data_IF_090291752225
#
_entry.id   IF_090291752225
#
_cell.length_a   1.000
_cell.length_b   1.000
_cell.length_c   1.000
_cell.angle_alpha   90.00
_cell.angle_beta   90.00
_cell.angle_gamma   90.00
#
_symmetry.space_group_name_H-M   'P 1'
#
loop_
_entity.id
_entity.type
_entity.pdbx_description
1 polymer ?
#
# COMPACT_ATOMS: atom_id res chain seq x y z
N UNK A 1 -21.27 -22.10 -19.57
CA UNK A 1 -20.03 -22.47 -20.27
C UNK A 1 -19.88 -21.41 -20.64
N UNK A 2 -19.13 -20.15 -20.08
CA UNK A 2 -17.67 -19.24 -20.89
C UNK A 2 -16.78 -19.10 -19.77
N UNK A 3 -15.66 -20.14 -19.88
CA UNK A 3 -14.45 -19.99 -19.30
C UNK A 3 -13.44 -18.76 -19.82
N UNK A 4 -14.03 -17.45 -19.25
CA UNK A 4 -13.00 -16.29 -19.92
C UNK A 4 -11.36 -16.54 -19.32
N UNK A 5 -10.92 -17.53 -20.67
CA UNK A 5 -9.71 -16.95 -20.86
C UNK A 5 -9.16 -15.89 -19.73
N UNK A 6 -8.04 -15.77 -19.26
CA UNK A 6 -6.98 -14.89 -18.33
C UNK A 6 -7.20 -13.53 -18.82
N UNK A 7 -7.90 -12.87 -18.33
CA UNK A 7 -8.17 -11.60 -18.61
C UNK A 7 -6.56 -10.86 -18.28
N UNK A 8 -6.36 -9.90 -18.96
CA UNK A 8 -5.26 -9.07 -19.40
C UNK A 8 -5.62 -8.09 -18.95
N UNK A 9 -5.37 -7.89 -16.81
CA UNK A 9 -5.19 -7.57 -16.52
C UNK A 9 -3.40 -6.96 -15.75
N UNK A 10 -3.40 -5.74 -15.23
CA UNK A 10 -1.69 -5.57 -14.70
C UNK A 10 -1.63 -6.52 -13.42
N UNK A 11 -0.31 -7.02 -13.83
CA UNK A 11 0.21 -7.92 -12.73
C UNK A 11 -0.38 -8.03 -11.61
N UNK A 12 -0.66 -6.72 -10.44
CA UNK A 12 -0.76 -6.41 -9.34
C UNK A 12 -2.32 -6.90 -9.23
N UNK A 13 -3.24 -6.45 -9.97
CA UNK A 13 -4.47 -6.27 -10.02
C UNK A 13 -5.11 -7.85 -10.24
N UNK A 14 -4.31 -8.72 -11.07
CA UNK A 14 -3.98 -10.07 -11.42
C UNK A 14 -3.82 -11.16 -10.14
N UNK A 15 -2.64 -10.83 -9.48
CA UNK A 15 -2.51 -11.87 -8.37
C UNK A 15 -3.20 -11.21 -7.64
N UNK A 16 -3.79 -10.31 -7.48
CA UNK A 16 -4.87 -9.86 -6.16
C UNK A 16 -6.01 -10.87 -6.38
N UNK A 17 -6.65 -10.75 -7.43
CA UNK A 17 -8.01 -11.50 -8.12
C UNK A 17 -7.77 -12.85 -7.56
N UNK A 18 -6.23 -13.44 -8.36
CA UNK A 18 -5.88 -14.98 -7.61
C UNK A 18 -5.95 -15.12 -6.57
N UNK A 19 -5.60 -14.47 -5.68
CA UNK A 19 -5.71 -14.87 -3.84
C UNK A 19 -6.98 -14.78 -3.72
N UNK A 20 -7.64 -13.82 -3.98
CA UNK A 20 -9.14 -13.43 -3.58
C UNK A 20 -9.78 -14.73 -3.80
N UNK A 21 -9.69 -14.85 -5.36
CA UNK A 21 -10.28 -16.34 -6.11
C UNK A 21 -10.06 -17.63 -5.31
N UNK A 22 -8.75 -17.83 -4.74
CA UNK A 22 -8.56 -18.94 -3.36
C UNK A 22 -9.08 -18.89 -2.75
N UNK A 23 -9.21 -18.05 -1.88
CA UNK A 23 -10.38 -17.77 -0.45
C UNK A 23 -11.30 -17.57 -0.62
N UNK A 24 -11.97 -17.48 -1.50
CA UNK A 24 -13.53 -17.22 -1.93
C UNK A 24 -14.20 -17.61 -2.99
N UNK A 25 -14.85 -18.13 -3.08
CA UNK A 25 -15.47 -18.05 -4.77
C UNK A 25 -16.62 -17.33 -5.07
N UNK A 26 -16.81 -16.65 -6.04
CA UNK A 26 -17.66 -15.63 -6.82
C UNK A 26 -18.71 -15.89 -6.25
N UNK A 27 -20.10 -16.88 -6.53
CA UNK A 27 -20.92 -17.30 -6.03
C UNK A 27 -21.61 -16.71 -4.66
N UNK A 28 -20.25 -16.86 -3.14
CA UNK A 28 -20.44 -16.06 -2.14
C UNK A 28 -20.68 -14.68 -1.92
N UNK A 29 -20.24 -13.65 -2.99
CA UNK A 29 -19.82 -12.60 -3.13
C UNK A 29 -21.34 -11.60 -3.92
N UNK A 30 -21.57 -10.63 -2.90
CA UNK A 30 -22.86 -10.07 -2.97
C UNK A 30 -22.62 -8.56 -3.15
N UNK A 31 -23.14 -8.01 -4.21
CA UNK A 31 -22.76 -6.35 -4.12
C UNK A 31 -24.17 -5.87 -3.56
N UNK A 32 -23.53 -4.83 -2.49
CA UNK A 32 -25.38 -4.20 -1.72
C UNK A 32 -24.91 -2.90 -2.14
N UNK A 33 -26.25 -2.46 -2.75
CA UNK A 33 -26.76 -0.96 -3.21
C UNK A 33 -26.00 -0.10 -2.75
N UNK A 34 -25.27 0.97 -2.83
CA UNK A 34 -24.61 2.12 -2.00
C UNK A 34 -25.64 2.53 -1.10
N UNK A 35 -27.27 2.88 -1.49
CA UNK A 35 -28.28 3.40 -0.71
C UNK A 35 -28.66 2.59 0.17
N UNK A 36 -28.44 1.20 0.45
CA UNK A 36 -28.63 0.12 1.38
C UNK A 36 -26.98 -0.43 2.26
N UNK A 37 -25.81 0.45 1.73
CA UNK A 37 -24.90 0.28 1.97
C UNK A 37 -24.51 0.97 3.68
N UNK A 38 -24.59 0.18 5.02
CA UNK A 38 -24.80 1.07 6.55
C UNK A 38 -23.65 1.36 6.58
N UNK A 39 -22.11 1.16 5.54
CA UNK A 39 -20.23 2.10 5.70
C UNK A 39 -20.77 3.19 5.01
N UNK A 40 -21.49 3.62 4.30
CA UNK A 40 -21.54 4.82 3.46
C UNK A 40 -22.01 5.86 4.33
N UNK A 41 -22.96 5.59 5.70
CA UNK A 41 -23.71 6.97 6.51
C UNK A 41 -22.24 7.10 7.40
N UNK A 42 -21.32 6.20 7.66
CA UNK A 42 -20.05 5.97 8.50
C UNK A 42 -19.38 6.96 8.06
N UNK A 43 -19.25 6.73 6.65
CA UNK A 43 -17.95 7.51 6.04
C UNK A 43 -18.07 8.88 5.76
N UNK A 44 -19.39 8.89 5.03
CA UNK A 44 -19.90 9.97 4.47
C UNK A 44 -20.17 11.62 5.62
N UNK A 45 -20.53 11.08 6.50
CA UNK A 45 -21.02 11.80 7.94
C UNK A 45 -22.69 11.74 7.80
N UNK A 46 -23.31 11.87 8.40
CA UNK A 46 -24.46 12.43 8.94
C UNK A 46 -25.15 12.75 9.76
N UNK A 47 -26.18 13.24 9.89
CA UNK A 47 -26.98 13.54 11.17
C UNK A 47 -27.47 13.12 12.29
N UNK A 48 -27.54 13.47 13.49
CA UNK A 48 -27.90 12.15 14.22
C UNK A 48 -29.51 11.44 13.91
N UNK A 49 -30.47 12.57 13.73
CA UNK A 49 -31.95 12.35 13.06
C UNK A 49 -31.99 11.29 11.94
N UNK A 50 -31.15 11.51 10.78
CA UNK A 50 -30.75 10.24 10.07
C UNK A 50 -30.56 8.89 10.37
N UNK A 51 -29.36 9.41 11.14
CA UNK A 51 -28.95 7.87 11.72
C UNK A 51 -29.80 7.12 12.47
N UNK A 52 -30.60 7.93 13.60
CA UNK A 52 -31.66 7.25 14.40
C UNK A 52 -33.38 6.69 13.21
N UNK A 53 -33.21 7.52 12.28
CA UNK A 53 -34.54 7.11 11.73
C UNK A 53 -33.83 5.76 10.60
N UNK A 54 -32.59 6.00 10.09
CA UNK A 54 -31.97 4.96 9.24
C UNK A 54 -31.81 2.98 10.18
N UNK A 55 -31.68 3.85 11.30
CA UNK A 55 -31.50 2.23 13.09
C UNK A 55 -30.46 1.27 12.42
N UNK A 56 -29.30 2.10 11.82
CA UNK A 56 -27.75 1.39 11.98
C UNK A 56 -27.43 0.52 12.63
N UNK A 57 -27.94 0.73 13.86
CA UNK A 57 -27.61 -0.05 14.94
C UNK A 57 -27.84 -1.54 15.13
N UNK A 58 -28.94 -1.37 14.37
CA UNK A 58 -30.06 -2.95 14.27
C UNK A 58 -29.52 -3.80 13.14
N UNK A 59 -28.79 -3.04 12.08
CA UNK A 59 -27.75 -3.44 10.93
C UNK A 59 -29.45 -3.02 9.89
N UNK A 60 -28.93 -3.03 8.38
CA UNK A 60 -29.85 -2.99 7.65
C UNK A 60 -30.84 -4.28 7.19
N UNK A 61 -32.10 -3.74 7.27
CA UNK A 61 -33.38 -5.21 7.40
C UNK A 61 -33.00 -6.38 6.72
N UNK A 62 -32.52 -6.19 5.24
CA UNK A 62 -32.65 -7.08 4.71
C UNK A 62 -31.29 -7.72 4.90
N UNK A 63 -30.67 -7.89 6.14
CA UNK A 63 -29.99 -9.11 6.42
C UNK A 63 -30.34 -9.69 8.04
N UNK A 64 -31.59 -9.31 8.10
CA UNK A 64 -32.29 -9.98 8.99
C UNK A 64 -33.34 -10.75 8.38
N UNK A 65 -33.47 -10.96 7.04
CA UNK A 65 -34.42 -11.31 6.51
C UNK A 65 -33.75 -12.68 5.75
N UNK A 66 -34.00 -13.87 5.34
CA UNK A 66 -33.18 -15.03 4.83
C UNK A 66 -32.26 -14.66 3.24
N UNK A 67 -31.10 -15.40 3.03
CA UNK A 67 -30.30 -15.00 2.21
C UNK A 67 -31.13 -14.68 0.67
N UNK A 68 -32.13 -15.26 0.50
CA UNK A 68 -32.95 -15.49 -0.87
C UNK A 68 -33.35 -13.99 -0.94
N UNK A 69 -34.07 -13.52 -0.16
CA UNK A 69 -34.38 -12.19 -0.14
C UNK A 69 -33.10 -10.61 0.08
N UNK A 70 -32.20 -10.98 0.00
CA UNK A 70 -31.15 -9.91 -0.13
C UNK A 70 -30.63 -9.43 -1.20
N UNK A 71 -30.57 -8.16 -1.27
CA UNK A 71 -30.82 -7.09 -2.55
C UNK A 71 -29.61 -8.32 -3.61
N UNK A 72 -30.53 -8.55 -4.48
CA UNK A 72 -29.77 -9.04 -5.79
C UNK A 72 -29.25 -7.82 -7.01
N UNK A 73 -28.45 -7.38 -7.17
CA UNK A 73 -27.79 -6.14 -8.07
C UNK A 73 -27.84 -7.06 -9.06
N UNK A 74 -28.05 -6.77 -10.17
CA UNK A 74 -27.98 -6.57 -11.54
C UNK A 74 -26.55 -5.71 -11.92
N UNK A 75 -25.20 -6.77 -11.48
CA UNK A 75 -24.16 -6.03 -12.01
C UNK A 75 -24.08 -5.71 -13.40
N UNK A 76 -24.22 -4.35 -13.73
CA UNK A 76 -24.13 -3.82 -15.13
C UNK A 76 -22.40 -3.38 -15.03
N UNK A 77 -21.64 -3.98 -16.03
CA UNK A 77 -20.47 -3.68 -15.80
C UNK A 77 -20.29 -2.36 -16.60
N UNK A 78 -19.96 -1.17 -16.37
CA UNK A 78 -19.23 0.00 -17.02
C UNK A 78 -18.27 -0.78 -18.02
N UNK A 79 -18.64 -1.17 -18.90
CA UNK A 79 -17.24 -1.78 -19.33
C UNK A 79 -16.30 -0.39 -20.05
N UNK A 80 -16.42 0.63 -20.21
CA UNK A 80 -15.54 1.55 -20.16
C UNK A 80 -14.55 1.83 -19.05
N UNK A 81 -15.06 1.68 -17.50
CA UNK A 81 -14.03 1.53 -16.47
C UNK A 81 -12.75 0.53 -16.70
N UNK A 82 -13.93 -0.74 -17.46
CA UNK A 82 -12.99 -1.97 -17.23
C UNK A 82 -12.01 -1.89 -18.25
N UNK A 83 -12.18 -1.33 -19.41
CA UNK A 83 -11.34 -1.04 -20.66
C UNK A 83 -10.00 -0.13 -20.18
N UNK A 84 -10.50 0.93 -19.23
CA UNK A 84 -9.56 1.96 -19.22
C UNK A 84 -8.31 1.10 -18.00
N UNK A 85 -8.93 0.05 -17.29
CA UNK A 85 -7.82 -0.54 -16.17
C UNK A 85 -7.47 -1.70 -16.37
N UNK A 86 -8.10 -2.14 -17.64
CA UNK A 86 -7.09 -3.30 -18.28
C UNK A 86 -6.31 -2.39 -19.08
N UNK A 87 -5.23 -3.67 -19.15
CA UNK A 87 -4.14 -3.29 -19.91
C UNK A 87 -4.50 -2.90 -21.44
N UNK A 88 -3.93 -1.83 -21.88
CA UNK A 88 -4.49 -1.08 -23.07
C UNK A 88 -3.77 -2.12 -24.39
N UNK A 89 -4.69 -2.55 -24.59
CA UNK A 89 -4.36 -3.47 -26.35
C UNK A 89 -3.13 -2.92 -26.84
N UNK A 90 -2.13 -3.32 -27.22
CA UNK A 90 -1.54 -2.76 -28.10
C UNK A 90 -1.93 -3.10 -29.53
N UNK A 91 -2.80 -2.51 -29.71
CA UNK A 91 -2.61 -2.90 -31.64
C UNK A 91 -1.35 -2.59 -32.06
N UNK A 92 -0.90 -3.65 -32.19
CA UNK A 92 0.37 -3.71 -33.07
C UNK A 92 -0.39 -3.28 -34.47
N UNK A 93 0.58 -1.90 -35.04
CA UNK A 93 -0.02 -1.91 -36.51
C UNK A 93 0.71 -2.88 -37.27
N UNK A 94 0.44 -3.59 -38.20
CA UNK A 94 1.05 -4.48 -38.75
C UNK A 94 2.29 -3.46 -39.81
N UNK A 95 2.04 -2.09 -40.14
CA UNK A 95 3.28 -1.42 -40.80
C UNK A 95 4.33 -1.60 -40.36
N UNK A 96 5.12 -3.16 -40.37
CA UNK A 96 6.21 -3.31 -40.21
C UNK A 96 7.15 -2.19 -41.13
N UNK A 97 7.47 -0.99 -40.50
CA UNK A 97 8.87 -0.42 -40.88
C UNK A 97 9.70 -1.16 -40.54
N UNK A 98 10.37 -2.15 -41.87
CA UNK A 98 11.36 -2.81 -42.20
C UNK A 98 12.81 -2.00 -41.56
N UNK A 99 12.57 -1.16 -39.90
CA UNK A 99 14.10 -0.93 -39.69
C UNK A 99 15.02 -2.37 -39.41
N UNK A 100 16.34 -1.80 -40.03
CA UNK A 100 16.93 -2.79 -40.13
C UNK A 100 17.76 -2.95 -38.62
N UNK A 101 17.68 -4.63 -38.38
CA UNK A 101 17.62 -4.50 -36.64
C UNK A 101 19.21 -3.67 -36.23
N UNK A 102 19.31 -3.24 -35.50
CA UNK A 102 20.87 -2.53 -34.94
C UNK A 102 21.72 -3.80 -34.87
N UNK A 103 22.80 -3.73 -34.72
CA UNK A 103 23.89 -4.98 -35.03
C UNK A 103 24.04 -5.46 -33.57
N UNK A 104 23.47 -4.85 -32.53
CA UNK A 104 23.66 -5.11 -31.04
C UNK A 104 22.42 -6.28 -30.83
N UNK A 105 21.13 -5.98 -31.99
CA UNK A 105 19.97 -6.94 -31.11
C UNK A 105 20.16 -8.53 -31.48
N UNK A 106 21.67 -8.53 -32.08
CA UNK A 106 21.93 -10.39 -32.04
C UNK A 106 22.64 -11.10 -30.60
N UNK A 107 22.54 -10.18 -29.93
CA UNK A 107 23.45 -10.39 -28.49
C UNK A 107 22.31 -10.08 -27.27
N UNK A 108 21.96 -11.06 -26.55
CA UNK A 108 21.22 -11.20 -25.29
C UNK A 108 21.96 -10.62 -23.98
N UNK A 109 23.04 -10.13 -23.98
CA UNK A 109 24.00 -9.84 -22.73
C UNK A 109 24.62 -8.86 -23.09
N UNK A 110 24.33 -7.75 -22.28
CA UNK A 110 24.88 -5.90 -22.58
C UNK A 110 26.32 -6.37 -22.16
N UNK A 111 26.90 -7.09 -21.37
CA UNK A 111 28.43 -6.99 -21.56
C UNK A 111 29.05 -7.58 -22.68
N UNK A 112 28.28 -8.44 -23.83
CA UNK A 112 28.86 -9.04 -24.87
C UNK A 112 28.60 -7.67 -26.06
N UNK A 113 27.68 -6.79 -25.82
CA UNK A 113 27.18 -5.92 -26.49
C UNK A 113 28.68 -4.82 -26.39
N UNK A 114 28.66 -4.30 -25.64
CA UNK A 114 30.05 -3.40 -24.86
C UNK A 114 31.35 -4.14 -25.26
N UNK A 115 31.85 -5.53 -24.68
CA UNK A 115 32.88 -6.33 -25.65
C UNK A 115 33.33 -6.03 -27.32
N UNK A 116 32.09 -6.30 -27.90
CA UNK A 116 31.46 -6.13 -29.32
C UNK A 116 32.24 -5.12 -29.74
N UNK A 117 31.41 -3.51 -29.27
CA UNK A 117 31.44 -2.31 -29.33
C UNK A 117 33.11 -2.06 -29.16
N UNK A 118 33.44 -2.07 -27.92
CA UNK A 118 34.80 -2.09 -27.81
C UNK A 118 36.45 -2.39 -28.95
N UNK A 119 35.82 -4.14 -29.34
CA UNK A 119 36.70 -4.27 -30.36
C UNK A 119 36.31 -3.50 -31.69
N UNK A 120 35.06 -3.18 -32.34
CA UNK A 120 34.50 -2.23 -32.93
C UNK A 120 35.37 -0.73 -32.99
N UNK A 121 35.46 -0.58 -31.69
CA UNK A 121 36.11 0.50 -31.56
C UNK A 121 37.76 0.99 -31.55
N UNK A 122 38.26 0.07 -31.14
CA UNK A 122 39.23 -0.57 -31.88
C UNK A 122 40.08 -0.81 -32.75
N UNK A 123 39.31 -1.57 -33.79
CA UNK A 123 39.28 -1.44 -35.27
C UNK A 123 38.96 0.03 -35.86
N UNK A 124 38.39 0.84 -35.70
CA UNK A 124 38.04 2.34 -36.11
C UNK A 124 39.43 3.12 -35.84
N UNK A 125 39.88 2.93 -34.36
CA UNK A 125 41.02 3.44 -33.87
C UNK A 125 42.15 3.22 -34.69
N UNK A 126 42.18 1.99 -35.25
CA UNK A 126 43.47 1.28 -36.10
C UNK A 126 43.67 2.20 -37.28
N UNK A 127 42.34 2.32 -38.01
CA UNK A 127 41.86 2.94 -39.64
C UNK A 127 42.37 4.58 -39.26
N UNK A 128 41.87 5.01 -38.19
CA UNK A 128 42.37 6.69 -38.19
C UNK A 128 43.51 6.96 -37.31
N UNK A 129 44.57 5.85 -36.99
CA UNK A 129 45.75 5.88 -36.97
C UNK A 129 46.44 6.35 -35.56
N UNK A 130 45.21 6.45 -34.92
CA UNK A 130 45.18 6.73 -33.00
C UNK A 130 46.29 6.37 -32.62
N UNK A 131 47.04 6.41 -31.84
CA UNK A 131 47.72 5.86 -31.10
C UNK A 131 46.64 4.46 -29.71
N UNK A 132 47.15 2.98 -30.08
CA UNK A 132 46.48 2.24 -29.77
C UNK A 132 47.28 1.39 -29.32
N UNK A 133 47.42 0.93 -27.24
CA UNK A 133 47.72 -0.23 -27.19
C UNK A 133 47.03 -1.52 -27.23
N UNK A 134 48.14 -1.89 -28.52
CA UNK A 134 48.13 -3.22 -28.84
C UNK A 134 48.40 -4.67 -28.07
N UNK A 135 47.24 -4.63 -27.09
CA UNK A 135 47.15 -5.39 -25.84
C UNK A 135 45.77 -6.58 -26.32
N UNK A 136 46.16 -7.78 -26.39
CA UNK A 136 45.16 -9.00 -27.08
C UNK A 136 44.11 -8.80 -26.23
N UNK A 137 44.27 -8.42 -24.98
CA UNK A 137 43.23 -8.78 -24.19
C UNK A 137 42.31 -6.81 -24.23
N UNK A 138 41.07 -7.25 -24.05
CA UNK A 138 40.35 -5.59 -23.65
C UNK A 138 40.58 -5.01 -21.90
N UNK A 139 40.75 -4.26 -21.63
CA UNK A 139 40.70 -3.21 -20.38
C UNK A 139 40.05 -3.10 -19.96
N UNK A 140 39.84 -2.95 -18.49
CA UNK A 140 38.65 -2.44 -17.95
C UNK A 140 38.32 -1.15 -18.27
N UNK A 141 38.87 0.06 -18.64
CA UNK A 141 39.16 1.37 -18.67
C UNK A 141 37.82 1.89 -20.17
N UNK A 142 39.05 0.79 -21.12
CA UNK A 142 38.44 0.73 -22.82
C UNK A 142 37.04 0.29 -22.60
N UNK A 143 36.66 -0.99 -21.47
CA UNK A 143 34.52 -1.19 -21.45
C UNK A 143 33.90 0.26 -21.08
N UNK A 144 34.73 0.91 -20.08
CA UNK A 144 34.08 1.71 -19.57
C UNK A 144 33.90 2.75 -20.42
N UNK A 145 34.73 3.00 -21.25
CA UNK A 145 34.85 3.92 -22.47
C UNK A 145 33.50 3.91 -23.55
N UNK A 146 33.75 2.55 -23.81
CA UNK A 146 32.96 1.71 -24.88
C UNK A 146 31.97 1.90 -24.34
N UNK A 147 31.11 1.45 -23.20
CA UNK A 147 30.03 2.24 -22.45
C UNK A 147 29.16 3.59 -22.27
N UNK A 148 30.26 3.97 -21.88
CA UNK A 148 29.69 5.77 -22.40
C UNK A 148 29.15 6.40 -23.66
N UNK A 149 30.39 5.91 -24.02
CA UNK A 149 29.69 6.79 -26.12
C UNK A 149 28.83 5.11 -26.30
N UNK A 150 28.64 4.05 -25.62
CA UNK A 150 27.49 3.68 -26.49
C UNK A 150 25.92 3.90 -25.94
N UNK A 151 25.93 4.24 -25.00
CA UNK A 151 25.14 5.52 -23.88
C UNK A 151 24.63 6.65 -24.94
N UNK A 152 25.91 7.07 -24.85
CA UNK A 152 25.88 8.97 -25.91
C UNK A 152 24.77 8.76 -26.94
N UNK A 153 25.71 7.70 -27.63
CA UNK A 153 24.62 7.33 -29.26
C UNK A 153 23.43 7.35 -29.10
N UNK A 154 22.76 6.25 -28.45
CA UNK A 154 21.62 5.61 -28.07
C UNK A 154 21.05 7.12 -27.37
N UNK A 155 21.11 8.01 -26.40
CA UNK A 155 20.45 8.76 -26.38
C UNK A 155 20.33 10.28 -27.28
N UNK A 156 21.23 10.08 -27.99
CA UNK A 156 21.42 10.94 -29.20
C UNK A 156 19.90 10.99 -30.27
N UNK A 157 19.82 9.27 -30.46
CA UNK A 157 18.52 8.85 -31.25
C UNK A 157 17.46 9.20 -30.48
N UNK A 158 17.49 8.88 -29.07
CA UNK A 158 16.43 8.92 -28.14
C UNK A 158 15.80 9.99 -27.61
N UNK A 159 16.46 11.25 -27.28
CA UNK A 159 16.14 12.57 -26.62
C UNK A 159 16.76 13.33 -27.19
N UNK A 160 15.96 14.38 -26.81
CA UNK A 160 16.33 15.89 -27.84
C UNK A 160 17.39 16.64 -27.04
N UNK A 161 17.75 17.64 -27.87
CA UNK A 161 19.24 18.24 -27.69
C UNK A 161 19.36 19.51 -26.21
N UNK A 162 17.68 19.78 -26.37
CA UNK A 162 17.41 21.01 -25.34
C UNK A 162 16.61 20.39 -24.32
N UNK A 163 16.57 19.24 -23.98
CA UNK A 163 15.45 19.13 -22.15
C UNK A 163 16.27 19.16 -20.93
N UNK A 164 15.80 20.02 -20.95
CA UNK A 164 16.25 20.15 -19.29
C UNK A 164 15.61 19.31 -18.31
N UNK A 165 14.57 18.52 -18.95
CA UNK A 165 13.51 17.84 -17.89
C UNK A 165 13.14 16.76 -19.09
N UNK A 166 13.49 15.54 -18.71
CA UNK A 166 12.73 14.55 -19.48
C UNK A 166 11.66 14.08 -19.12
N UNK A 167 10.33 13.56 -19.30
CA UNK A 167 9.54 12.78 -18.53
C UNK A 167 9.12 13.56 -17.09
N UNK A 168 9.85 15.02 -16.51
CA UNK A 168 9.83 15.14 -15.33
C UNK A 168 11.17 14.75 -14.25
N UNK A 169 11.37 14.18 -14.97
CA UNK A 169 13.15 14.19 -14.90
C UNK A 169 13.91 15.33 -14.80
N UNK A 170 14.70 15.96 -13.88
CA UNK A 170 15.56 17.49 -14.57
C UNK A 170 16.84 16.63 -15.06
N UNK A 171 17.25 17.09 -15.81
CA UNK A 171 18.89 16.45 -16.55
C UNK A 171 19.98 17.32 -17.02
N UNK A 172 20.85 16.73 -16.62
CA UNK A 172 22.15 17.91 -16.64
C UNK A 172 23.16 16.61 -17.91
N UNK A 173 23.92 17.25 -18.60
CA UNK A 173 24.91 17.02 -19.74
C UNK A 173 25.97 17.00 -19.46
N UNK A 174 26.46 15.81 -19.03
CA UNK A 174 28.10 15.38 -18.11
C UNK A 174 28.88 15.83 -19.60
N UNK A 175 30.51 16.07 -18.95
CA UNK A 175 31.92 16.40 -19.81
C UNK A 175 31.35 14.99 -21.31
N UNK A 176 31.64 13.71 -20.55
CA UNK A 176 31.00 12.54 -21.19
C UNK A 176 30.29 12.74 -22.50
N UNK A 177 29.32 13.98 -22.55
CA UNK A 177 28.16 13.93 -23.85
C UNK A 177 26.98 12.96 -23.17
N UNK A 178 27.03 12.49 -22.11
CA UNK A 178 26.12 11.54 -21.59
C UNK A 178 24.75 12.46 -20.68
N UNK A 179 23.34 12.54 -21.15
CA UNK A 179 22.43 12.97 -20.28
C UNK A 179 22.24 12.15 -19.13
N UNK A 180 22.38 12.67 -17.90
CA UNK A 180 22.22 12.15 -16.36
C UNK A 180 21.09 12.55 -15.56
N UNK A 181 20.81 12.35 -14.91
CA UNK A 181 19.65 12.73 -14.08
C UNK A 181 20.24 13.68 -12.74
N UNK A 182 19.60 14.90 -12.36
CA UNK A 182 20.14 15.31 -11.53
C UNK A 182 19.10 15.07 -10.50
N UNK A 183 19.53 13.93 -9.29
CA UNK A 183 18.90 13.82 -8.32
C UNK A 183 18.61 15.02 -7.13
N UNK A 184 17.80 14.50 -5.62
CA UNK A 184 17.80 15.28 -4.85
C UNK A 184 18.96 15.60 -3.93
N UNK A 185 20.15 14.64 -3.64
CA UNK A 185 20.65 14.19 -2.76
C UNK A 185 22.20 14.87 -3.00
N UNK A 186 22.18 15.76 -4.45
CA UNK A 186 23.43 16.52 -4.29
C UNK A 186 24.52 16.91 -3.48
N UNK A 187 24.03 17.24 -2.81
CA UNK A 187 24.72 17.78 -1.38
C UNK A 187 25.75 16.69 -0.72
N UNK A 188 25.27 15.44 -0.83
CA UNK A 188 26.21 14.60 -0.43
C UNK A 188 27.13 14.07 -0.95
N UNK A 189 28.51 13.77 0.10
CA UNK A 189 29.76 13.09 -0.46
C UNK A 189 29.40 11.68 -0.88
N UNK A 190 29.18 11.41 -2.29
CA UNK A 190 29.09 10.22 -2.53
C UNK A 190 29.74 9.83 -4.12
N UNK A 191 30.15 9.28 -4.72
CA UNK A 191 30.02 9.07 -6.08
C UNK A 191 29.74 10.03 -7.29
N UNK A 192 30.13 10.04 -7.88
CA UNK A 192 29.20 11.41 -9.62
C UNK A 192 28.36 10.27 -9.90
N UNK A 193 28.74 9.12 -10.11
CA UNK A 193 27.86 8.33 -11.06
C UNK A 193 26.66 8.32 -9.86
N UNK A 194 26.46 7.97 -8.74
CA UNK A 194 25.34 7.67 -8.04
C UNK A 194 24.36 9.14 -7.44
N UNK A 195 25.17 9.94 -7.92
CA UNK A 195 24.58 11.57 -7.39
C UNK A 195 23.92 12.09 -9.29
N UNK A 196 24.71 11.57 -10.01
CA UNK A 196 24.22 12.38 -11.42
C UNK A 196 24.38 10.47 -12.17
N UNK A 197 23.11 9.50 -12.10
CA UNK A 197 23.07 8.35 -12.66
C UNK A 197 22.53 8.45 -13.94
N UNK A 198 23.39 7.76 -15.55
CA UNK A 198 23.04 8.01 -16.77
C UNK A 198 21.47 7.90 -16.88
N UNK A 199 20.99 8.40 -17.80
CA UNK A 199 19.74 8.75 -17.88
C UNK A 199 19.47 7.58 -19.07
N UNK A 200 18.85 6.00 -19.14
CA UNK A 200 18.53 5.43 -20.20
C UNK A 200 17.43 5.47 -21.13
N UNK A 201 16.94 5.20 -22.08
CA UNK A 201 15.51 5.33 -22.30
C UNK A 201 15.18 3.89 -22.26
N UNK A 202 13.69 3.98 -22.12
CA UNK A 202 13.11 3.16 -20.85
C UNK A 202 12.35 2.13 -21.53
N UNK A 203 12.15 1.96 -23.32
CA UNK A 203 11.65 1.44 -24.12
C UNK A 203 12.61 0.98 -25.22
N UNK A 204 13.97 0.21 -24.29
CA UNK A 204 15.25 0.15 -25.63
C UNK A 204 16.15 -0.96 -24.90
N UNK A 205 16.15 -1.79 -26.37
CA UNK A 205 17.07 -2.71 -26.45
C UNK A 205 17.67 -3.42 -25.43
N UNK A 206 18.93 -2.31 -25.93
CA UNK A 206 20.13 -2.10 -24.30
C UNK A 206 19.85 -2.02 -23.12
N UNK A 207 18.76 -1.46 -23.00
CA UNK A 207 18.43 -0.86 -21.40
C UNK A 207 18.02 -2.37 -20.74
N UNK A 208 17.32 -2.71 -21.71
CA UNK A 208 16.74 -4.20 -21.58
C UNK A 208 17.22 -5.35 -20.93
N UNK A 209 18.56 -5.65 -22.21
CA UNK A 209 19.61 -6.48 -21.49
C UNK A 209 20.67 -5.85 -20.47
N UNK A 210 20.63 -5.04 -20.03
CA UNK A 210 21.38 -4.25 -19.18
C UNK A 210 20.58 -4.82 -17.57
N UNK A 211 19.54 -4.52 -17.86
CA UNK A 211 18.51 -4.76 -16.60
C UNK A 211 18.47 -6.32 -16.58
N UNK A 212 18.06 -7.38 -17.66
CA UNK A 212 17.84 -8.87 -17.21
C UNK A 212 19.49 -8.70 -17.12
N UNK A 213 20.70 -8.66 -17.74
CA UNK A 213 21.94 -9.04 -16.90
C UNK A 213 22.00 -8.76 -15.54
N UNK A 214 21.84 -7.49 -14.51
CA UNK A 214 21.88 -7.10 -13.41
C UNK A 214 21.09 -8.03 -12.96
N UNK A 215 19.89 -8.41 -13.23
CA UNK A 215 18.67 -9.12 -12.81
C UNK A 215 19.51 -10.73 -12.21
N UNK A 216 19.88 -11.13 -13.31
CA UNK A 216 20.38 -12.58 -13.51
C UNK A 216 21.61 -12.38 -12.52
N UNK A 217 22.70 -11.11 -12.71
CA UNK A 217 24.06 -11.86 -11.71
C UNK A 217 23.94 -11.29 -10.27
N UNK A 218 22.39 -10.60 -10.29
CA UNK A 218 22.24 -10.24 -8.52
C UNK A 218 20.59 -11.01 -8.22
N UNK A 219 20.74 -12.30 -8.95
CA UNK A 219 19.47 -13.28 -8.86
C UNK A 219 19.12 -12.76 -6.99
N UNK A 220 18.53 -12.67 -6.35
CA UNK A 220 18.83 -12.54 -5.07
C UNK A 220 17.51 -13.71 -5.12
N UNK A 221 17.74 -14.63 -4.24
CA UNK A 221 16.76 -15.56 -3.74
C UNK A 221 15.43 -14.40 -3.37
N UNK A 222 14.62 -15.22 -4.02
CA UNK A 222 12.89 -14.56 -3.91
C UNK A 222 12.93 -14.39 -2.13
N UNK A 223 12.62 -13.43 -1.67
CA UNK A 223 12.40 -13.19 -0.54
C UNK A 223 11.06 -14.08 0.40
N UNK A 224 11.88 -15.12 0.51
CA UNK A 224 10.70 -15.99 1.53
C UNK A 224 10.50 -15.63 2.87
N UNK A 225 9.48 -14.31 2.16
CA UNK A 225 9.25 -13.79 3.50
C UNK A 225 8.13 -15.07 4.43
N UNK A 226 8.70 -15.63 5.41
CA UNK A 226 7.57 -16.46 6.45
C UNK A 226 6.61 -15.87 6.01
N UNK A 227 5.16 -16.27 6.32
CA UNK A 227 4.14 -16.75 6.87
C UNK A 227 4.05 -15.47 7.41
N UNK A 228 3.67 -14.28 7.60
CA UNK A 228 3.88 -13.64 8.77
C UNK A 228 3.10 -13.98 10.02
N UNK A 229 3.33 -14.76 11.01
CA UNK A 229 2.34 -15.10 12.17
C UNK A 229 2.06 -13.92 12.54
N UNK A 230 0.41 -14.05 12.66
CA UNK A 230 -0.32 -13.05 13.24
C UNK A 230 -0.02 -12.62 14.25
N UNK A 231 0.31 -11.14 14.73
CA UNK A 231 0.74 -10.85 15.60
C UNK A 231 0.27 -11.16 16.92
N UNK A 232 1.08 -11.88 17.99
CA UNK A 232 0.50 -12.80 19.52
C UNK A 232 -0.78 -11.73 19.89
N UNK A 233 -0.79 -10.50 19.98
CA UNK A 233 -2.01 -9.70 20.57
C UNK A 233 -3.40 -10.03 19.95
N UNK A 234 -3.51 -11.16 18.96
CA UNK A 234 -4.64 -11.25 18.14
C UNK A 234 -5.42 -12.46 18.34
N UNK A 235 -3.84 -13.46 18.92
CA UNK A 235 -4.05 -15.16 18.95
C UNK A 235 -4.27 -15.41 20.36
N UNK A 236 -3.59 -14.77 21.13
CA UNK A 236 -3.54 -15.05 22.89
C UNK A 236 -4.77 -14.93 23.43
N UNK A 237 -4.87 -15.87 24.03
CA UNK A 237 -6.02 -15.79 24.63
C UNK A 237 -5.83 -14.82 26.33
N UNK A 238 -6.82 -13.82 25.74
CA UNK A 238 -6.65 -12.49 27.02
C UNK A 238 -8.34 -12.15 27.49
N UNK A 239 -8.49 -11.75 28.58
CA UNK A 239 -9.73 -10.95 28.94
C UNK A 239 -10.22 -10.02 27.63
N UNK A 240 -11.58 -9.89 28.07
CA UNK A 240 -12.51 -9.12 26.86
C UNK A 240 -11.96 -7.44 27.01
N UNK A 241 -11.50 -6.82 25.86
CA UNK A 241 -11.16 -5.47 26.36
C UNK A 241 -9.07 -5.34 26.75
N UNK A 242 -8.99 -6.04 27.47
CA UNK A 242 -7.54 -6.20 27.95
C UNK A 242 -6.99 -5.93 27.13
N UNK A 243 -6.40 -6.09 25.29
CA UNK A 243 -6.10 -4.98 24.41
C UNK A 243 -6.93 -4.78 23.70
N UNK A 244 -6.95 -3.45 23.81
CA UNK A 244 -7.95 -2.54 22.93
C UNK A 244 -7.69 -1.26 21.87
N UNK A 245 -8.15 -1.42 21.33
CA UNK A 245 -7.64 -0.53 19.93
C UNK A 245 -8.66 0.62 20.08
N UNK A 246 -8.55 2.33 19.62
CA UNK A 246 -9.53 3.28 19.77
C UNK A 246 -9.30 3.71 18.65
N UNK A 247 -10.35 4.62 18.01
CA UNK A 247 -10.28 4.98 16.79
C UNK A 247 -11.90 6.42 17.07
N UNK A 248 -11.68 6.95 16.46
CA UNK A 248 -12.46 8.35 16.69
C UNK A 248 -13.45 8.44 14.89
N UNK A 249 -14.56 8.43 15.18
CA UNK A 249 -15.28 8.40 14.20
C UNK A 249 -16.54 9.88 14.09
N UNK A 250 -16.39 10.49 13.59
CA UNK A 250 -16.71 11.78 13.06
C UNK A 250 -16.66 12.93 12.41
N UNK A 251 -16.96 14.37 12.16
CA UNK A 251 -17.89 14.50 13.45
C UNK A 251 -19.53 14.46 12.86
N UNK A 252 -20.47 13.80 13.85
CA UNK A 252 -21.80 14.04 13.83
C UNK A 252 -22.39 15.11 14.03
N UNK A 253 -23.53 15.41 12.97
CA UNK A 253 -24.10 16.97 12.95
C UNK A 253 -25.57 16.77 14.06
N UNK A 254 -25.09 17.84 15.23
CA UNK A 254 -26.47 17.94 15.94
C UNK A 254 -27.01 19.55 15.56
N UNK A 255 -28.11 19.05 15.52
CA UNK A 255 -29.12 20.47 15.48
C UNK A 255 -29.06 21.23 16.79
N UNK A 256 -29.79 22.66 17.12
CA UNK A 256 -29.39 23.95 15.72
C UNK A 256 -27.96 23.94 15.46
N UNK A 257 -26.71 23.94 15.81
CA UNK A 257 -25.45 23.73 16.08
C UNK A 257 -24.33 23.20 16.79
N UNK A 258 -23.59 22.15 16.49
CA UNK A 258 -22.89 20.99 17.26
C UNK A 258 -22.23 20.10 16.50
N UNK A 259 -21.48 19.67 16.86
CA UNK A 259 -20.86 18.19 16.40
C UNK A 259 -20.17 17.49 17.74
N UNK A 260 -20.87 16.20 17.25
CA UNK A 260 -20.61 15.51 18.12
C UNK A 260 -19.24 14.32 18.17
N UNK A 261 -18.78 13.49 18.26
CA UNK A 261 -18.04 12.32 18.06
C UNK A 261 -17.81 10.81 18.64
N UNK A 262 -17.97 10.06 17.94
CA UNK A 262 -18.39 8.65 18.91
C UNK A 262 -16.60 7.80 19.00
N UNK A 263 -15.92 7.23 20.24
CA UNK A 263 -15.05 6.67 20.31
C UNK A 263 -15.64 5.62 20.07
N UNK A 264 -14.76 4.78 19.52
CA UNK A 264 -14.71 3.14 19.64
C UNK A 264 -13.99 2.87 19.94
N UNK A 265 -14.06 2.01 20.68
CA UNK A 265 -13.33 0.90 22.00
C UNK A 265 -13.74 -0.54 21.20
N UNK A 266 -12.44 -1.02 20.75
CA UNK A 266 -12.05 -2.71 19.89
C UNK A 266 -11.25 -3.44 20.84
N UNK A 267 -11.97 -4.55 20.58
CA UNK A 267 -11.39 -5.51 21.47
C UNK A 267 -10.61 -6.39 20.35
N UNK A 268 -8.87 -6.50 20.50
CA UNK A 268 -8.03 -7.24 19.58
C UNK A 268 -8.24 -8.31 19.05
N UNK A 269 -8.65 -9.50 20.47
CA UNK A 269 -9.18 -10.81 19.99
C UNK A 269 -10.09 -11.30 19.93
N UNK A 270 -11.61 -10.81 20.33
CA UNK A 270 -12.28 -10.98 20.57
C UNK A 270 -13.58 -10.42 19.29
N UNK A 271 -12.85 -9.00 19.11
CA UNK A 271 -14.03 -7.85 17.85
C UNK A 271 -14.62 -7.22 18.60
N UNK A 272 -14.80 -7.61 19.66
CA UNK A 272 -16.10 -6.83 20.88
C UNK A 272 -16.11 -5.43 20.62
N UNK A 273 -17.10 -4.40 20.79
CA UNK A 273 -16.80 -3.13 20.01
C UNK A 273 -17.77 -2.48 21.17
N UNK A 274 -17.21 -1.84 21.74
CA UNK A 274 -18.18 -0.21 22.77
C UNK A 274 -18.03 1.21 22.19
N UNK A 275 -18.97 1.44 22.31
CA UNK A 275 -19.04 3.18 21.38
C UNK A 275 -19.44 4.25 22.92
N UNK A 276 -18.34 5.26 22.94
CA UNK A 276 -18.95 6.71 23.63
C UNK A 276 -18.77 7.68 22.97
N UNK A 277 -19.99 8.58 23.12
CA UNK A 277 -20.25 9.69 22.26
C UNK A 277 -19.17 10.97 23.39
N UNK A 278 -18.63 11.80 22.23
CA UNK A 278 -18.29 12.54 22.73
C UNK A 278 -19.09 13.84 22.02
N UNK A 279 -18.62 15.35 22.73
CA UNK A 279 -19.25 16.56 22.60
C UNK A 279 -18.16 17.36 21.88
N UNK A 280 -16.76 16.73 21.97
CA UNK A 280 -15.57 17.48 21.44
C UNK A 280 -14.53 16.81 21.51
N UNK A 281 -13.38 16.88 20.68
CA UNK A 281 -12.17 16.42 20.72
C UNK A 281 -11.14 16.24 21.38
N UNK A 282 -11.56 17.12 22.74
CA UNK A 282 -10.58 17.62 23.43
C UNK A 282 -9.64 16.42 24.37
N UNK A 283 -8.93 16.46 24.66
CA UNK A 283 -8.23 15.36 26.10
C UNK A 283 -9.50 15.02 26.92
N UNK A 284 -9.62 16.10 27.46
CA UNK A 284 -10.71 16.16 28.38
C UNK A 284 -12.04 14.67 28.63
N UNK A 285 -12.44 15.42 27.52
CA UNK A 285 -13.90 15.05 26.81
C UNK A 285 -13.68 13.28 26.72
N UNK A 286 -12.03 13.20 25.83
CA UNK A 286 -11.93 11.59 25.68
C UNK A 286 -11.83 10.67 27.17
N UNK A 287 -10.51 11.42 28.46
CA UNK A 287 -10.40 11.11 29.27
C UNK A 287 -11.75 10.50 29.92
N UNK A 288 -13.03 11.22 30.02
CA UNK A 288 -14.07 10.91 30.47
C UNK A 288 -14.79 9.76 29.91
N UNK A 289 -14.72 9.43 28.48
CA UNK A 289 -15.19 8.39 27.87
C UNK A 289 -14.11 7.42 28.07
N UNK A 290 -13.34 7.59 28.34
CA UNK A 290 -12.17 6.30 28.90
C UNK A 290 -12.54 5.98 29.94
N UNK A 291 -12.87 6.64 30.89
CA UNK A 291 -13.31 6.77 32.44
C UNK A 291 -14.27 5.63 32.14
N UNK A 292 -15.67 6.03 31.93
CA UNK A 292 -16.59 5.24 31.10
C UNK A 292 -16.65 4.46 30.98
N UNK A 293 -15.93 4.07 29.56
CA UNK A 293 -15.01 2.42 29.51
C UNK A 293 -14.49 1.38 30.13
N UNK A 294 -13.90 2.14 30.93
CA UNK A 294 -12.89 1.24 32.57
C UNK A 294 -14.54 0.53 33.46
N UNK A 295 -15.12 1.64 33.91
CA UNK A 295 -16.05 1.40 34.68
C UNK A 295 -16.82 0.29 34.69
N UNK A 296 -17.28 0.06 33.20
CA UNK A 296 -17.96 -0.83 32.28
C UNK A 296 -16.88 -2.02 31.96
N UNK A 297 -16.25 -1.87 31.44
CA UNK A 297 -15.92 -3.23 30.56
C UNK A 297 -14.64 -3.43 31.40
N UNK A 298 -14.22 -3.17 31.95
CA UNK A 298 -13.23 -3.05 33.19
C UNK A 298 -11.36 -2.40 32.33
N UNK A 299 -10.65 -2.43 33.23
CA UNK A 299 -9.07 -1.51 32.87
C UNK A 299 -8.52 -1.89 31.81
N UNK A 300 -8.18 -1.66 30.65
CA UNK A 300 -7.36 -2.83 29.31
C UNK A 300 -5.70 -2.45 29.89
N UNK A 301 -5.28 -3.60 29.75
CA UNK A 301 -3.29 -3.52 29.77
C UNK A 301 -2.76 -2.73 29.00
N UNK A 302 -3.31 -2.81 27.48
CA UNK A 302 -3.03 -2.19 26.33
C UNK A 302 -3.87 -1.72 25.28
N UNK A 303 -3.27 0.21 25.44
CA UNK A 303 -4.39 0.17 24.18
C UNK A 303 -3.39 0.82 23.08
N UNK A 304 -4.11 0.51 21.57
CA UNK A 304 -3.76 0.89 20.30
C UNK A 304 -4.15 2.76 20.13
N UNK A 305 -3.21 3.95 19.56
CA UNK A 305 -4.28 4.58 18.80
C UNK A 305 -3.30 4.94 17.92
N UNK A 306 -3.85 5.56 17.13
CA UNK A 306 -3.27 6.89 16.41
C UNK A 306 -2.77 8.10 16.84
N UNK A 307 -1.97 9.04 16.49
CA UNK A 307 -1.33 9.92 17.00
C UNK A 307 -1.83 10.87 17.50
N UNK A 308 -3.38 11.16 17.22
CA UNK A 308 -4.27 12.41 17.58
C UNK A 308 -3.75 13.01 18.65
N UNK A 309 -3.78 14.47 19.06
CA UNK A 309 -3.44 15.60 19.93
C UNK A 309 -4.42 15.05 21.34
N UNK A 310 -5.22 14.28 20.88
CA UNK A 310 -6.04 13.97 22.67
C UNK A 310 -6.10 12.62 22.78
N UNK A 311 -5.36 11.89 22.55
CA UNK A 311 -4.59 10.32 22.52
C UNK A 311 -3.33 10.46 23.19
N UNK A 312 -2.58 11.48 22.62
CA UNK A 312 -1.37 11.71 23.26
C UNK A 312 -1.89 12.93 24.58
N UNK A 313 -2.28 13.52 24.45
CA UNK A 313 -2.38 14.32 25.85
C UNK A 313 -3.02 13.25 27.32
N UNK A 314 -3.89 12.50 26.90
CA UNK A 314 -4.57 11.43 27.64
C UNK A 314 -3.32 10.22 28.25
N UNK A 315 -2.09 10.12 27.28
CA UNK A 315 -1.37 9.34 27.80
C UNK A 315 -0.45 10.13 28.45
N UNK A 316 0.05 11.84 28.20
CA UNK A 316 0.70 12.24 28.89
C UNK A 316 0.52 12.46 30.34
N UNK A 317 -1.00 12.22 29.97
CA UNK A 317 -1.31 12.70 31.64
C UNK A 317 -1.67 11.61 32.51
N UNK A 318 -1.60 10.32 31.97
CA UNK A 318 -1.89 9.24 32.77
C UNK A 318 -0.11 8.53 33.25
N UNK A 319 0.60 9.20 32.49
CA UNK A 319 2.14 8.68 32.85
C UNK A 319 2.19 10.16 34.29
N UNK A 320 2.02 10.82 34.25
CA UNK A 320 2.07 11.79 35.34
C UNK A 320 1.84 11.39 36.86
N UNK A 321 0.79 10.29 36.74
CA UNK A 321 0.28 9.80 38.04
C UNK A 321 1.47 8.84 38.67
N UNK A 322 1.86 8.94 39.80
CA UNK A 322 1.99 7.79 41.18
C UNK A 322 1.64 6.44 41.11
N UNK A 323 2.25 5.91 40.31
CA UNK A 323 1.57 4.33 40.23
C UNK A 323 2.47 3.88 41.23
N UNK A 324 3.35 4.62 42.01
CA UNK A 324 3.88 3.38 43.08
C UNK A 324 3.30 3.47 44.61
N UNK A 325 2.38 4.67 44.70
CA UNK A 325 1.41 4.99 45.77
C UNK A 325 -0.11 3.95 45.37
N UNK A 326 -0.17 3.48 44.22
CA UNK A 326 -1.45 3.31 43.59
C UNK A 326 -1.39 1.68 43.51
N UNK A 327 0.35 1.51 43.36
CA UNK A 327 0.32 -0.26 43.04
C UNK A 327 0.11 -1.17 44.76
N UNK A 328 0.04 -0.56 45.74
CA UNK A 328 -1.04 -1.34 47.23
C UNK A 328 -2.25 -1.86 46.47
N UNK A 329 -2.93 -1.47 45.54
CA UNK A 329 -4.49 -1.80 45.36
C UNK A 329 -4.10 -2.47 43.62
N UNK A 330 -3.10 -3.25 43.69
CA UNK A 330 -3.28 -4.19 42.15
C UNK A 330 -3.21 -3.36 41.03
N UNK A 331 -3.09 -1.98 41.20
CA UNK A 331 -3.35 -1.43 39.99
C UNK A 331 -2.14 -1.01 38.97
N UNK A 332 -2.41 -1.59 37.63
CA UNK A 332 -1.11 -1.16 36.68
C UNK A 332 -1.51 -0.26 35.70
N UNK A 333 -0.34 0.41 35.50
CA UNK A 333 -0.71 1.61 34.28
C UNK A 333 -0.90 0.87 33.24
N UNK A 334 -1.76 1.62 32.17
CA UNK A 334 -2.05 1.13 30.92
C UNK A 334 -0.98 1.40 30.24
N UNK A 335 -0.36 0.08 29.43
CA UNK A 335 0.70 0.47 28.39
C UNK A 335 -0.25 0.90 27.17
N UNK A 336 0.17 2.43 26.42
CA UNK A 336 -0.05 2.82 25.28
C UNK A 336 1.04 2.92 24.32
N UNK A 337 0.68 2.73 23.06
CA UNK A 337 1.10 2.39 22.08
C UNK A 337 0.62 2.91 20.45
N UNK A 338 1.44 4.11 20.22
CA UNK A 338 0.72 4.93 19.30
C UNK A 338 1.24 4.09 17.37
N UNK A 339 0.38 4.32 16.47
CA UNK A 339 0.90 3.79 15.28
C UNK A 339 1.86 4.65 14.96
N UNK A 340 2.53 4.45 14.02
CA UNK A 340 3.88 5.25 12.99
C UNK A 340 2.77 6.45 12.61
N UNK A 341 3.69 7.59 12.67
CA UNK A 341 2.86 8.74 12.27
C UNK A 341 2.39 8.32 10.48
N UNK A 342 1.94 9.09 10.47
CA UNK A 342 0.84 8.19 8.78
C UNK A 342 0.43 7.53 8.52
N UNK A 343 1.07 6.39 9.09
CA UNK A 343 0.58 5.12 8.47
C UNK A 343 -1.05 4.37 9.20
N UNK A 344 -1.95 5.12 8.53
CA UNK A 344 -3.60 5.17 8.85
C UNK A 344 -3.71 3.52 9.06
N UNK A 345 -2.95 2.78 7.83
CA UNK A 345 -3.20 1.21 7.60
C UNK A 345 -3.00 0.31 8.92
N UNK A 346 -2.33 0.83 9.88
CA UNK A 346 -1.96 0.09 11.17
C UNK A 346 -2.96 0.11 11.76
N UNK A 347 -3.73 1.28 11.67
CA UNK A 347 -4.94 0.86 12.82
C UNK A 347 -6.39 0.31 12.28
N UNK A 348 -6.05 0.35 10.63
CA UNK A 348 -7.05 -0.54 9.91
C UNK A 348 -7.69 -1.91 10.82
N UNK A 349 -6.58 -2.78 11.21
CA UNK A 349 -6.61 -4.08 11.55
C UNK A 349 -7.71 -3.72 13.27
N UNK A 350 -7.91 -2.93 13.60
CA UNK A 350 -8.89 -1.87 14.84
C UNK A 350 -10.40 -1.63 14.54
N UNK A 351 -10.56 -0.96 12.93
CA UNK A 351 -11.74 -0.76 12.33
C UNK A 351 -12.45 -1.99 11.57
N UNK A 352 -11.43 -2.71 10.98
CA UNK A 352 -11.82 -3.80 10.84
C UNK A 352 -13.17 -4.67 11.72
N UNK A 353 -12.49 -5.18 12.50
CA UNK A 353 -13.70 -5.50 13.55
C UNK A 353 -14.58 -4.70 13.80
N UNK A 354 -14.83 -3.19 14.23
CA UNK A 354 -15.55 -2.62 14.20
C UNK A 354 -17.06 -2.80 13.05
N UNK A 355 -16.26 -2.56 11.76
CA UNK A 355 -17.31 -2.80 10.39
C UNK A 355 -17.93 -4.82 10.80
N UNK A 356 -17.08 -5.47 11.36
CA UNK A 356 -17.66 -7.05 10.85
C UNK A 356 -18.65 -7.16 12.29
N UNK A 357 -17.82 -6.46 13.17
CA UNK A 357 -19.28 -7.03 14.25
C UNK A 357 -20.31 -6.06 14.52
N UNK A 358 -20.48 -4.52 13.54
CA UNK A 358 -21.80 -4.15 13.47
C UNK A 358 -22.53 -5.31 11.93
N UNK A 359 -21.41 -6.08 11.15
CA UNK A 359 -22.45 -6.99 10.27
C UNK A 359 -22.48 -8.18 10.49
N UNK A 360 -22.58 -8.85 11.35
CA UNK A 360 -22.80 -9.98 11.92
C UNK A 360 -23.62 -10.09 13.13
N UNK A 361 -25.15 -9.71 13.56
CA UNK A 361 -25.85 -10.29 13.92
C UNK A 361 -27.04 -10.95 13.03
N UNK A 362 -27.00 -11.83 12.21
CA UNK A 362 -27.72 -12.77 13.16
C UNK A 362 -27.17 -14.33 12.12
N UNK A 363 -26.10 -15.00 12.56
CA UNK A 363 -25.98 -16.42 12.60
C UNK A 363 -25.36 -16.89 13.52
N UNK A 364 -25.58 -18.05 14.04
CA UNK A 364 -25.38 -19.49 14.13
C UNK A 364 -25.68 -19.77 15.82
N UNK A 365 -26.30 -20.88 15.59
CA UNK A 365 -27.08 -21.68 16.67
C UNK A 365 -26.25 -22.38 17.65
N UNK A 366 -24.82 -21.81 18.07
CA UNK A 366 -24.40 -22.63 18.80
C UNK A 366 -24.19 -21.75 20.37
N UNK A 367 -24.43 -20.34 20.52
CA UNK A 367 -24.70 -19.59 21.61
C UNK A 367 -25.74 -19.42 22.83
N UNK A 368 -26.73 -20.63 22.31
CA UNK A 368 -28.28 -20.66 22.80
C UNK A 368 -27.41 -21.76 23.91
N UNK A 369 -26.53 -22.07 24.33
CA UNK A 369 -26.31 -22.86 25.43
C UNK A 369 -25.93 -22.11 26.44
N UNK A 370 -25.20 -21.16 26.41
CA UNK A 370 -24.56 -20.23 28.03
C UNK A 370 -25.60 -19.62 28.23
N UNK A 371 -26.72 -19.06 28.16
CA UNK A 371 -27.40 -18.26 28.38
C UNK A 371 -28.75 -18.50 29.62
N UNK A 372 -29.08 -20.21 29.56
CA UNK A 372 -29.79 -20.47 30.42
C UNK A 372 -28.96 -21.19 31.42
N UNK A 373 -27.83 -20.77 32.38
CA UNK A 373 -27.48 -20.71 33.41
C UNK A 373 -26.59 -19.21 33.94
N UNK A 374 -27.01 -18.26 34.48
CA UNK A 374 -26.78 -17.08 34.79
C UNK A 374 -27.91 -16.28 34.90
#
# INVERSE_FOLDING_TARGET
MVDIVEENWGVFVNNRVKEIRSLSKKEYWRHIPGKLNPADIASRGCTLQHLWQYGWWEGPEFLKASPEAWPKSEFSPNEELIAAKMKKKIIVDLSVKIEKPEWFERFSSFSKIVRVFCWMMRFVNKLRKKPSYGTKTLIVEEKAKAEIILWSIEQKKHFYEKENSVHGLQVVRGDDDVLRVKTRIIERDYDLSFLYPILLPSKHYLTECLIREYHLKFTAKALTTPPIQLPLVRVRESAIFEITGIDLCGPLLLKPRGKAWIVLFTCAVYRAVHLEPLTSLSTESFMQALRRFIARRGRPSTVYTDNATNFRGTDNALKKIDWQKISENECYPIKWKFNPPTAAWWGGGWMVGAAYSFSQEPAHEHSRKIINKF
#
